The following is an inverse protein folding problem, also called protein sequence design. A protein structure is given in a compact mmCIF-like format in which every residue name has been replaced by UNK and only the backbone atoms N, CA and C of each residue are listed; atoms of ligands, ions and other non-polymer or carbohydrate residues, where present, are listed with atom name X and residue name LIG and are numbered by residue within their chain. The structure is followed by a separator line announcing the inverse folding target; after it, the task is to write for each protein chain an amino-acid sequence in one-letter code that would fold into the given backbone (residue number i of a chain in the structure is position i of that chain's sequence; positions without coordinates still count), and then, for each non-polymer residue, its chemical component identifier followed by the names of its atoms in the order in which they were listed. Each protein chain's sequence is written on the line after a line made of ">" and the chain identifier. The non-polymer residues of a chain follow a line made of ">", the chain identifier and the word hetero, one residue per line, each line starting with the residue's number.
data_IF_182901022326
#
_entry.id   IF_182901022326
#
_cell.length_a   1.000
_cell.length_b   1.000
_cell.length_c   1.000
_cell.angle_alpha   90.00
_cell.angle_beta   90.00
_cell.angle_gamma   90.00
#
_symmetry.space_group_name_H-M   'P 1'
#
loop_
_entity.id
_entity.type
_entity.pdbx_description
1 polymer ?
#
# COMPACT_ATOMS: atom_id res chain seq x y z
N UNK A 1 -1.92 0.73 6.58
CA UNK A 1 -1.49 -0.52 6.80
C UNK A 1 -2.60 -1.66 5.94
N UNK A 2 -4.10 -1.36 6.08
CA UNK A 2 -5.20 -1.77 5.33
C UNK A 2 -4.48 -1.74 3.77
N UNK A 3 -4.41 -0.35 3.44
CA UNK A 3 -4.33 -0.38 1.92
C UNK A 3 -2.87 -1.25 1.37
N UNK A 4 -1.90 -1.51 2.04
CA UNK A 4 -0.98 -2.47 1.79
C UNK A 4 -1.01 -3.46 1.96
N UNK A 5 -2.04 -4.13 2.36
CA UNK A 5 -2.85 -5.71 2.69
C UNK A 5 -3.44 -5.99 1.26
N UNK A 6 -4.56 -5.20 1.06
CA UNK A 6 -5.13 -5.69 0.08
C UNK A 6 -4.13 -5.31 -1.06
N UNK A 7 -3.87 -4.20 -1.80
CA UNK A 7 -2.71 -4.37 -2.90
C UNK A 7 -1.75 -5.27 -2.75
N UNK A 8 -1.54 -6.22 -1.40
CA UNK A 8 -0.83 -7.23 -1.97
C UNK A 8 -1.61 -8.57 -2.27
N UNK A 9 -2.32 -8.80 -2.15
CA UNK A 9 -3.40 -9.48 -2.17
C UNK A 9 -3.91 -9.64 -3.89
N UNK A 10 -4.63 -8.52 -4.14
CA UNK A 10 -5.05 -8.22 -5.56
C UNK A 10 -4.42 -8.89 -6.44
N UNK A 11 -3.36 -7.59 -7.06
CA UNK A 11 -2.35 -8.40 -7.58
C UNK A 11 -2.15 -9.72 -8.01
N UNK A 12 -1.40 -10.64 -7.26
CA UNK A 12 -1.42 -11.79 -7.20
C UNK A 12 -2.50 -12.25 -7.51
N UNK A 13 -3.91 -12.25 -7.11
CA UNK A 13 -5.12 -13.03 -7.28
C UNK A 13 -5.43 -12.75 -8.84
N UNK A 14 -4.81 -11.56 -9.65
CA UNK A 14 -5.21 -11.52 -11.01
C UNK A 14 -4.36 -12.19 -11.82
N UNK A 15 -3.25 -12.22 -11.07
CA UNK A 15 -1.99 -13.25 -11.96
C UNK A 15 -1.98 -14.43 -11.91
N UNK A 16 -2.00 -15.06 -10.75
CA UNK A 16 -3.02 -16.37 -10.44
C UNK A 16 -3.92 -16.32 -11.61
N UNK A 17 -5.42 -15.65 -11.93
CA UNK A 17 -6.44 -16.25 -12.54
C UNK A 17 -5.76 -16.21 -14.11
N UNK A 18 -5.05 -15.18 -14.57
CA UNK A 18 -5.06 -15.31 -16.07
C UNK A 18 -3.73 -16.44 -16.60
N UNK A 19 -3.08 -16.53 -15.25
CA UNK A 19 -1.61 -17.69 -15.82
C UNK A 19 -2.13 -19.32 -15.13
N UNK A 20 -3.29 -19.15 -14.64
CA UNK A 20 -4.03 -20.61 -13.99
C UNK A 20 -4.25 -21.14 -15.54
N UNK A 21 -4.91 -20.44 -16.66
CA UNK A 21 -5.13 -20.73 -18.07
C UNK A 21 -4.07 -21.41 -19.08
N UNK A 22 -2.64 -21.36 -18.34
CA UNK A 22 -1.28 -21.66 -19.41
C UNK A 22 -1.18 -24.01 -18.73
N UNK A 23 -2.19 -23.78 -17.56
CA UNK A 23 -2.06 -25.90 -17.36
C UNK A 23 -1.00 -26.24 -16.76
N UNK A 24 0.05 -24.92 -16.39
CA UNK A 24 1.46 -25.59 -15.40
C UNK A 24 1.17 -24.84 -13.99
N UNK A 25 0.94 -25.02 -12.96
CA UNK A 25 1.35 -24.98 -11.66
C UNK A 25 2.79 -23.94 -11.40
N UNK A 26 3.58 -24.62 -12.33
CA UNK A 26 4.88 -24.02 -12.29
C UNK A 26 5.29 -22.48 -12.08
N UNK A 27 4.68 -22.28 -13.19
CA UNK A 27 4.47 -20.91 -13.91
C UNK A 27 3.96 -20.07 -13.19
N UNK A 28 2.60 -20.62 -12.66
CA UNK A 28 1.69 -19.79 -11.82
C UNK A 28 3.18 -19.01 -10.93
N UNK A 29 3.27 -20.47 -9.89
CA UNK A 29 4.03 -19.88 -8.39
C UNK A 29 5.15 -18.98 -9.12
N UNK A 30 5.97 -19.58 -9.77
CA UNK A 30 7.25 -18.86 -10.48
C UNK A 30 6.76 -16.95 -10.80
N UNK A 31 5.72 -16.90 -11.38
CA UNK A 31 5.30 -15.59 -12.03
C UNK A 31 4.70 -14.67 -10.89
N UNK A 32 3.68 -15.86 -9.38
CA UNK A 32 3.80 -14.89 -8.15
C UNK A 32 4.58 -13.99 -7.73
N UNK A 33 5.70 -15.53 -7.52
CA UNK A 33 7.10 -14.92 -6.50
C UNK A 33 7.51 -13.80 -7.20
N UNK A 34 8.41 -14.04 -8.41
CA UNK A 34 8.94 -12.98 -9.00
C UNK A 34 7.72 -11.29 -9.16
N UNK A 35 6.69 -11.58 -8.97
CA UNK A 35 5.98 -10.32 -9.35
C UNK A 35 5.89 -9.95 -7.71
N UNK A 36 5.63 -10.23 -6.71
CA UNK A 36 5.42 -9.71 -5.47
C UNK A 36 7.06 -8.98 -4.78
N UNK A 37 8.24 -9.94 -5.48
CA UNK A 37 9.16 -9.15 -4.99
C UNK A 37 9.32 -8.07 -5.93
N UNK A 38 9.14 -7.60 -7.44
CA UNK A 38 8.98 -6.83 -7.91
C UNK A 38 8.60 -5.43 -7.28
N UNK A 39 7.09 -5.71 -6.87
CA UNK A 39 6.00 -5.18 -6.42
C UNK A 39 6.67 -4.36 -5.25
N UNK A 40 6.94 -5.26 -4.04
CA UNK A 40 7.62 -4.35 -2.72
C UNK A 40 8.63 -4.09 -3.08
N UNK A 41 9.96 -4.62 -3.74
CA UNK A 41 10.71 -3.65 -4.11
C UNK A 41 10.25 -1.85 -4.69
N UNK A 42 9.27 -2.18 -5.94
CA UNK A 42 8.88 -1.19 -6.16
C UNK A 42 8.56 -0.30 -5.54
N UNK A 43 6.96 -0.43 -4.52
CA UNK A 43 6.30 0.40 -3.92
C UNK A 43 7.16 1.02 -2.34
N UNK A 44 8.39 0.20 -2.38
CA UNK A 44 8.94 0.73 -1.04
C UNK A 44 10.06 1.95 -1.65
N UNK A 45 10.89 1.65 -2.85
CA UNK A 45 11.34 2.35 -3.29
C UNK A 45 10.43 3.93 -3.74
N UNK A 46 9.32 3.49 -4.23
CA UNK A 46 7.89 4.76 -4.52
C UNK A 46 8.22 5.41 -3.07
N UNK A 47 7.80 4.69 -2.19
CA UNK A 47 7.32 5.21 -0.51
C UNK A 47 8.60 6.21 -0.29
N UNK A 48 9.78 5.63 -0.53
CA UNK A 48 10.99 6.54 0.00
C UNK A 48 10.71 7.72 -0.78
N UNK A 49 10.64 7.91 -2.16
CA UNK A 49 11.09 8.89 -3.53
C UNK A 49 9.51 10.13 -3.13
N UNK A 50 8.26 9.69 -2.50
CA UNK A 50 7.31 10.34 -1.93
C UNK A 50 7.34 11.17 -0.76
N UNK A 51 8.38 9.80 0.52
CA UNK A 51 8.76 10.92 1.81
C UNK A 51 9.82 11.79 1.37
N UNK A 52 10.73 11.90 0.29
CA UNK A 52 11.82 12.75 0.04
C UNK A 52 11.33 14.48 -0.34
N UNK A 53 10.42 13.63 -1.58
CA UNK A 53 9.41 14.95 -2.13
C UNK A 53 8.60 15.74 -1.03
N UNK A 54 8.20 14.97 0.30
CA UNK A 54 7.06 15.59 0.75
C UNK A 54 8.16 16.57 2.12
N UNK A 55 9.24 15.82 2.10
CA UNK A 55 10.96 16.26 3.07
C UNK A 55 11.08 17.68 1.83
N UNK A 56 10.93 17.79 0.93
CA UNK A 56 11.54 19.30 0.11
C UNK A 56 10.60 19.89 -0.15
N UNK A 57 9.35 19.53 -0.53
CA UNK A 57 7.79 20.37 0.14
C UNK A 57 7.57 21.35 1.28
N UNK A 58 8.20 20.58 2.39
CA UNK A 58 7.87 21.11 3.80
C UNK A 58 9.02 22.40 3.79
N UNK A 59 10.30 22.12 3.20
CA UNK A 59 11.31 23.33 3.37
C UNK A 59 11.92 23.88 2.70
N UNK A 60 10.93 24.11 1.00
CA UNK A 60 10.77 25.22 0.42
C UNK A 60 9.63 26.03 1.14
N UNK A 61 8.35 25.88 1.27
CA UNK A 61 7.48 26.51 2.39
C UNK A 61 7.92 27.16 3.27
N UNK A 62 8.65 26.20 4.90
CA UNK A 62 9.19 26.92 5.67
C UNK A 62 10.17 28.03 5.63
N UNK A 63 11.34 27.71 4.03
CA UNK A 63 12.31 28.92 3.74
C UNK A 63 11.43 30.30 3.30
N UNK A 64 10.31 29.91 2.71
CA UNK A 64 9.97 30.99 1.94
C UNK A 64 8.60 31.84 2.91
N UNK A 65 8.51 32.03 3.95
CA UNK A 65 7.68 31.83 5.06
C UNK A 65 9.05 33.08 5.97
N UNK A 66 9.91 31.94 6.41
CA UNK A 66 10.85 32.98 7.17
C UNK A 66 11.34 34.07 6.49
N UNK A 67 11.40 34.34 5.48
CA UNK A 67 11.65 35.18 4.34
C UNK A 67 10.66 36.49 4.48
N UNK A 68 9.39 36.30 4.81
CA UNK A 68 8.17 37.32 4.86
C UNK A 68 8.24 37.70 6.29
N UNK A 69 8.63 36.76 7.12
CA UNK A 69 8.77 37.37 8.64
C UNK A 69 9.60 38.02 9.36
N UNK A 70 10.87 38.12 8.71
CA UNK A 70 11.94 38.86 9.13
C UNK A 70 12.11 40.23 9.91
N UNK A 71 11.37 40.46 10.02
CA UNK A 71 11.03 42.10 10.68
C UNK A 71 10.46 42.06 12.07
N UNK A 72 10.47 40.90 12.69
CA UNK A 72 10.04 40.52 13.84
C UNK A 72 11.43 39.60 14.76
N UNK A 73 11.17 39.97 16.02
CA UNK A 73 12.52 39.31 17.18
C UNK A 73 12.34 37.60 17.14
N UNK A 74 13.36 37.42 16.73
CA UNK A 74 14.48 36.04 16.21
C UNK A 74 13.22 34.83 16.76
N UNK A 75 13.39 35.06 18.54
CA UNK A 75 12.85 34.21 19.08
C UNK A 75 11.02 33.85 18.86
N UNK A 76 10.49 35.23 18.63
CA UNK A 76 9.02 35.21 18.21
C UNK A 76 8.62 34.26 16.89
N UNK A 77 9.63 34.58 15.75
CA UNK A 77 9.55 34.24 14.54
C UNK A 77 9.78 32.71 14.61
N UNK A 78 10.42 31.80 15.33
CA UNK A 78 10.30 30.47 14.73
C UNK A 78 8.73 29.57 15.12
N UNK A 79 8.40 30.21 16.37
CA UNK A 79 6.89 30.05 16.39
C UNK A 79 5.54 30.55 15.70
N UNK A 80 6.05 31.38 15.34
CA UNK A 80 5.07 31.97 14.23
C UNK A 80 4.45 31.39 13.08
N UNK A 81 6.39 31.05 12.43
CA UNK A 81 6.37 29.93 11.49
C UNK A 81 5.78 28.48 11.76
N UNK A 82 6.03 28.05 12.55
CA UNK A 82 5.43 26.79 13.48
C UNK A 82 3.62 26.72 13.55
N UNK A 83 3.61 27.35 13.78
CA UNK A 83 2.61 28.01 13.36
C UNK A 83 1.33 27.99 12.12
N UNK A 84 2.22 29.04 11.61
CA UNK A 84 1.81 29.13 10.00
C UNK A 84 1.89 27.73 9.16
N UNK A 85 2.84 27.05 9.34
CA UNK A 85 3.09 25.62 8.62
C UNK A 85 1.84 24.71 9.28
N UNK A 86 1.33 24.66 10.51
CA UNK A 86 0.57 23.98 11.08
C UNK A 86 -0.64 24.05 10.75
N UNK A 87 -1.08 25.43 10.37
CA UNK A 87 -2.59 26.07 10.45
C UNK A 87 -2.92 26.39 9.22
N UNK A 88 -2.01 27.10 8.37
CA UNK A 88 -2.18 27.60 6.62
C UNK A 88 -1.97 26.35 6.05
N UNK A 89 -1.04 25.68 5.97
CA UNK A 89 -0.68 24.53 5.28
C UNK A 89 -0.94 23.11 5.57
N UNK A 90 -1.49 22.74 6.99
CA UNK A 90 -1.55 21.86 7.27
C UNK A 90 -0.68 20.44 7.49
N UNK A 91 1.09 21.07 7.60
CA UNK A 91 2.13 20.64 7.33
C UNK A 91 2.67 20.55 8.49
N UNK A 92 3.13 18.90 9.23
CA UNK A 92 3.56 18.85 10.11
C UNK A 92 5.17 18.22 10.11
N UNK A 93 6.21 18.14 11.00
CA UNK A 93 7.51 18.30 10.47
C UNK A 93 7.95 16.73 10.26
N UNK A 94 8.48 16.36 8.96
CA UNK A 94 9.08 15.31 8.70
C UNK A 94 9.61 14.62 9.83
N UNK A 95 9.18 13.38 10.51
CA UNK A 95 10.20 12.64 10.82
C UNK A 95 10.94 11.74 9.88
N UNK A 96 12.71 11.64 9.64
CA UNK A 96 13.41 10.75 8.83
C UNK A 96 13.33 9.41 9.76
N UNK A 97 13.81 9.31 11.09
CA UNK A 97 13.63 8.51 12.03
C UNK A 97 13.05 6.99 12.03
N UNK A 98 11.47 8.05 12.10
CA UNK A 98 10.23 7.03 12.45
C UNK A 98 9.39 6.25 11.00
N UNK A 99 10.28 6.63 9.44
CA UNK A 99 10.20 6.00 8.30
C UNK A 99 10.77 4.92 8.54
N UNK A 100 12.11 4.42 8.94
CA UNK A 100 12.68 3.50 8.02
C UNK A 100 12.36 2.13 8.70
N UNK A 101 12.09 1.87 9.70
CA UNK A 101 11.24 1.03 10.69
C UNK A 101 9.68 0.64 10.09
N UNK A 102 8.62 1.67 10.06
CA UNK A 102 7.42 1.46 9.22
C UNK A 102 7.54 0.52 7.56
N UNK A 103 8.84 1.13 6.97
CA UNK A 103 8.97 0.72 5.82
C UNK A 103 9.19 -0.35 5.78
N UNK A 104 9.99 -0.96 6.53
CA UNK A 104 10.27 -2.59 6.82
C UNK A 104 9.48 -3.46 7.42
N UNK A 105 8.92 -2.57 8.41
CA UNK A 105 7.00 -3.70 8.41
C UNK A 105 6.46 -3.43 8.01
N UNK A 106 6.27 -2.77 6.41
CA UNK A 106 5.08 -2.52 5.93
C UNK A 106 5.50 -3.75 4.66
N UNK A 107 7.35 -3.83 4.17
CA UNK A 107 7.49 -4.78 3.45
C UNK A 107 7.21 -6.36 3.76
N UNK A 108 7.27 -6.73 5.14
CA UNK A 108 6.52 -8.50 5.91
C UNK A 108 5.03 -8.46 5.35
N UNK A 109 4.38 -7.39 5.38
CA UNK A 109 2.94 -7.56 4.89
C UNK A 109 2.60 -7.71 4.14
N UNK A 110 2.75 -6.74 3.10
CA UNK A 110 2.60 -7.43 1.75
C UNK A 110 3.06 -8.65 1.11
N UNK A 111 4.61 -8.99 1.20
CA UNK A 111 5.49 -9.80 1.34
C UNK A 111 4.35 -11.32 1.86
N UNK A 112 4.06 -11.51 3.00
CA UNK A 112 3.55 -12.14 3.95
C UNK A 112 2.39 -12.18 3.01
N UNK A 113 1.10 -11.43 3.06
CA UNK A 113 0.23 -11.23 2.35
C UNK A 113 -0.05 -12.31 1.09
N UNK A 114 0.51 -12.05 0.16
CA UNK A 114 1.21 -12.39 -1.14
C UNK A 114 1.51 -13.64 -0.90
N UNK A 115 1.74 -14.15 -0.09
CA UNK A 115 2.36 -15.35 0.10
C UNK A 115 1.20 -16.61 0.45
N UNK A 116 0.17 -16.20 1.07
CA UNK A 116 -1.26 -16.45 1.85
C UNK A 116 -2.07 -17.36 0.09
N UNK A 117 -2.61 -16.51 -0.60
CA UNK A 117 -2.74 -16.97 -2.07
C UNK A 117 -1.75 -18.45 -2.53
N UNK A 118 -0.87 -18.38 -2.36
CA UNK A 118 0.09 -19.31 -3.24
C UNK A 118 0.45 -20.61 -2.77
N UNK A 119 -0.14 -21.21 -1.32
CA UNK A 119 -0.15 -21.87 -0.42
C UNK A 119 -1.19 -23.23 -0.67
N UNK A 120 -2.09 -23.03 -1.23
CA UNK A 120 -2.66 -24.04 -2.28
C UNK A 120 -1.81 -24.92 -3.72
N UNK A 121 -1.10 -24.31 -4.31
CA UNK A 121 -0.76 -24.69 -5.85
C UNK A 121 0.51 -25.25 -5.12
N UNK A 122 1.20 -25.22 -3.66
CA UNK A 122 2.36 -25.61 -3.49
C UNK A 122 2.19 -27.60 -3.19
N UNK A 123 0.20 -27.47 -2.73
CA UNK A 123 0.07 -29.48 -2.50
C UNK A 123 -0.74 -29.38 -3.57
N UNK A 124 -1.05 -29.21 -4.24
CA UNK A 124 -2.44 -29.44 -5.40
C UNK A 124 -1.59 -29.29 -7.05
N UNK A 125 -1.32 -30.47 -6.96
CA UNK A 125 -0.79 -30.69 -8.31
C UNK A 125 -1.73 -30.13 -10.24
N UNK A 126 -3.14 -30.21 -9.65
CA UNK A 126 -4.15 -29.84 -10.33
C UNK A 126 -4.21 -28.44 -10.35
N UNK A 127 -3.62 -27.67 -11.79
CA UNK A 127 -4.12 -26.20 -11.93
C UNK A 127 -5.59 -25.77 -11.75
N UNK A 128 -6.47 -26.34 -12.26
CA UNK A 128 -7.68 -26.09 -12.42
C UNK A 128 -8.49 -26.01 -10.79
N UNK A 129 -8.31 -27.34 -10.40
CA UNK A 129 -8.53 -27.77 -8.88
C UNK A 129 -7.73 -26.77 -7.57
N UNK A 130 -6.50 -26.07 -7.97
CA UNK A 130 -5.71 -25.23 -7.21
C UNK A 130 -6.58 -23.82 -7.24
N UNK A 131 -6.70 -23.28 -8.62
CA UNK A 131 -7.65 -22.33 -8.51
C UNK A 131 -9.16 -22.08 -8.29
N UNK A 132 -9.74 -23.24 -8.01
CA UNK A 132 -11.16 -23.13 -6.91
C UNK A 132 -10.62 -23.03 -5.70
N UNK A 133 -9.91 -23.38 -4.89
CA UNK A 133 -9.75 -23.44 -3.99
C UNK A 133 -8.91 -22.36 -3.44
N UNK A 134 -8.17 -21.95 -4.18
CA UNK A 134 -7.05 -20.45 -4.23
C UNK A 134 -8.60 -19.74 -4.45
N UNK A 135 -9.13 -19.14 -5.40
CA UNK A 135 -10.17 -18.31 -5.04
C UNK A 135 -11.24 -18.28 -4.05
N UNK A 136 -12.00 -19.30 -3.81
CA UNK A 136 -12.72 -19.42 -2.33
C UNK A 136 -11.35 -19.25 -1.16
N UNK A 137 -10.25 -19.30 -1.15
CA UNK A 137 -9.48 -18.75 0.26
C UNK A 137 -9.46 -17.92 0.29
N UNK A 138 -9.01 -16.91 -0.90
CA UNK A 138 -9.29 -15.66 -1.33
C UNK A 138 -10.26 -14.44 -0.95
N UNK A 139 -11.64 -15.51 -1.24
CA UNK A 139 -12.73 -14.09 -1.07
C UNK A 139 -13.35 -14.60 0.77
N UNK A 140 -12.93 -15.94 1.04
CA UNK A 140 -12.59 -15.80 2.67
C UNK A 140 -12.36 -14.77 3.34
N UNK A 141 -11.11 -14.94 3.22
CA UNK A 141 -9.62 -13.52 3.93
C UNK A 141 -10.34 -12.21 3.37
N UNK A 142 -10.66 -12.26 2.02
CA UNK A 142 -11.20 -10.58 1.75
C UNK A 142 -12.49 -9.98 2.09
N UNK A 143 -13.65 -11.61 2.46
CA UNK A 143 -14.58 -11.06 3.07
C UNK A 143 -14.60 -10.72 4.57
N UNK A 144 -13.83 -12.09 5.21
CA UNK A 144 -13.26 -11.45 6.43
C UNK A 144 -12.79 -10.03 6.51
N UNK A 145 -11.30 -9.76 6.18
CA UNK A 145 -10.94 -8.23 6.47
C UNK A 145 -11.77 -7.14 6.38
N UNK A 146 -12.28 -7.11 5.20
CA UNK A 146 -13.54 -6.35 5.03
C UNK A 146 -14.24 -6.12 5.59
N UNK A 147 -15.34 -7.19 6.49
CA UNK A 147 -15.95 -7.53 7.52
C UNK A 147 -15.62 -7.40 9.10
N UNK A 148 -14.52 -7.45 8.87
CA UNK A 148 -14.08 -6.82 10.10
C UNK A 148 -13.20 -5.73 10.64
N UNK A 149 -13.11 -4.57 9.41
CA UNK A 149 -12.70 -3.38 9.41
C UNK A 149 -13.98 -2.53 8.85
N UNK A 150 -14.92 -3.02 8.10
CA UNK A 150 -16.07 -1.94 7.90
C UNK A 150 -17.35 -1.81 9.46
N UNK A 151 -16.96 -2.27 10.47
CA UNK A 151 -17.64 -1.20 11.24
C UNK A 151 -17.53 -0.04 11.78
N UNK A 152 -16.15 0.59 10.75
CA UNK A 152 -16.22 2.19 10.69
C UNK A 152 -16.63 2.54 9.61
N UNK A 153 -17.36 3.28 9.85
CA UNK A 153 -18.03 4.22 8.38
C UNK A 153 -16.90 4.27 7.64
N UNK A 154 -17.21 3.84 6.63
CA UNK A 154 -16.57 3.94 5.14
C UNK A 154 -17.91 5.45 4.59
N UNK A 155 -18.18 6.53 5.22
CA UNK A 155 -19.13 7.53 4.35
C UNK A 155 -18.39 8.49 4.32
N UNK A 156 -17.27 8.30 2.93
CA UNK A 156 -16.68 9.07 1.63
C UNK A 156 -15.47 8.18 1.39
N UNK A 157 -14.92 7.31 1.33
CA UNK A 157 -14.69 5.93 -0.26
C UNK A 157 -15.03 6.76 -1.41
N UNK A 158 -14.47 7.07 -2.44
CA UNK A 158 -15.40 7.21 -3.75
C UNK A 158 -15.54 5.85 -4.07
N UNK A 159 -16.84 5.48 -4.47
CA UNK A 159 -17.41 4.25 -5.04
C UNK A 159 -16.62 3.41 -6.61
N UNK A 160 -15.87 4.25 -7.02
CA UNK A 160 -15.07 3.80 -8.10
C UNK A 160 -13.57 2.57 -7.76
N UNK A 161 -13.40 2.21 -6.37
CA UNK A 161 -12.46 1.61 -5.80
C UNK A 161 -13.58 0.12 -5.50
N UNK A 162 -14.56 -0.05 -5.34
CA UNK A 162 -15.35 -1.00 -5.38
C UNK A 162 -15.39 -1.87 -7.00
N UNK A 163 -15.51 -0.69 -7.86
CA UNK A 163 -15.99 -1.40 -9.03
C UNK A 163 -14.98 -1.92 -9.64
N UNK A 164 -13.40 -1.89 -9.54
CA UNK A 164 -11.69 -2.50 -9.60
C UNK A 164 -12.15 -4.29 -9.59
N UNK A 165 -11.89 -3.94 -8.05
CA UNK A 165 -12.15 -5.43 -7.91
C UNK A 165 -13.96 -6.50 -8.19
N UNK A 166 -14.42 -5.42 -8.25
CA UNK A 166 -15.86 -6.72 -8.91
C UNK A 166 -15.50 -6.96 -10.21
N UNK A 167 -14.93 -6.10 -11.04
CA UNK A 167 -14.91 -6.97 -12.67
C UNK A 167 -13.85 -7.73 -12.63
N UNK A 168 -12.72 -8.22 -12.00
CA UNK A 168 -11.98 -9.26 -11.28
C UNK A 168 -12.78 -10.16 -11.35
N UNK A 169 -13.55 -10.39 -10.25
CA UNK A 169 -14.42 -11.38 -10.29
C UNK A 169 -15.62 -12.01 -10.77
N UNK A 170 -15.52 -11.23 -11.84
CA UNK A 170 -16.70 -11.70 -13.08
C UNK A 170 -16.28 -12.55 -14.36
N UNK A 171 -14.80 -12.31 -14.17
CA UNK A 171 -14.20 -12.77 -15.53
C UNK A 171 -13.41 -14.62 -14.83
#
# INVERSE_FOLDING_TARGET
>A
MIFGLTDGLTIPFALVAGLSSLGHNYIVILGCLVELIASTISKTAGGWATSKAAEYHYWAERNAEEFKVQYYLESEIQKTIEFMMKFKFNLEKPDPARSLAKRISNWSIIFVSGLIPLLPYFFIRDCVTGLYVFTLSCLILFGYIKGTLAPIRLSGAPSNFVFVEFSVAKI
#
